data_IF_398687478740
#
_entry.id   IF_398687478740
#
_cell.length_a   1.000
_cell.length_b   1.000
_cell.length_c   1.000
_cell.angle_alpha   90.00
_cell.angle_beta   90.00
_cell.angle_gamma   90.00
#
_symmetry.space_group_name_H-M   'P 1'
#
loop_
_entity.id
_entity.type
_entity.pdbx_description
1 polymer ?
#
# COMPACT_ATOMS: atom_id res chain seq x y z
N UNK A 1 -5.18 -2.22 29.05
CA UNK A 1 -5.63 -1.07 28.52
C UNK A 1 -5.56 0.19 29.09
N UNK A 2 -5.26 1.69 28.21
CA UNK A 2 -4.63 2.38 28.80
C UNK A 2 -5.56 3.87 28.47
N UNK A 3 -5.84 4.52 29.82
CA UNK A 3 -6.84 5.58 29.93
C UNK A 3 -6.21 7.06 30.03
N UNK A 4 -6.40 7.51 29.32
CA UNK A 4 -5.69 9.33 29.41
C UNK A 4 -6.85 10.36 30.58
N UNK A 5 -5.95 10.85 31.39
CA UNK A 5 -6.61 12.26 32.38
C UNK A 5 -6.45 12.91 31.42
N UNK A 6 -7.39 14.14 31.41
CA UNK A 6 -7.53 14.90 30.12
C UNK A 6 -7.58 16.30 31.27
N UNK A 7 -6.99 17.53 31.03
CA UNK A 7 -7.30 18.94 31.85
C UNK A 7 -8.43 19.84 30.85
N UNK A 8 -9.27 19.85 31.48
CA UNK A 8 -10.40 20.70 30.43
C UNK A 8 -10.31 22.00 30.33
N UNK A 9 -9.35 22.47 31.30
CA UNK A 9 -9.23 23.54 30.61
C UNK A 9 -7.74 24.46 29.80
N UNK A 10 -7.09 22.95 29.39
CA UNK A 10 -5.84 23.15 28.77
C UNK A 10 -5.97 22.56 27.54
N UNK A 11 -6.73 22.34 27.06
CA UNK A 11 -6.62 22.40 25.45
C UNK A 11 -6.60 20.50 25.16
N UNK A 12 -6.88 20.17 25.43
CA UNK A 12 -7.24 18.43 25.30
C UNK A 12 -5.37 17.89 25.61
N UNK A 13 -4.81 18.17 26.40
CA UNK A 13 -3.22 17.98 26.98
C UNK A 13 -3.29 16.63 27.91
N UNK A 14 -2.74 15.56 27.64
CA UNK A 14 -2.83 14.59 28.24
C UNK A 14 -1.90 14.68 29.41
N UNK A 15 -2.92 14.81 30.77
CA UNK A 15 -2.21 14.75 32.06
C UNK A 15 -0.97 13.60 32.54
N UNK A 16 -2.12 13.06 32.51
CA UNK A 16 -1.34 11.64 32.75
C UNK A 16 -2.09 10.11 32.31
N UNK A 17 -1.17 9.08 32.27
CA UNK A 17 -2.01 7.71 31.43
C UNK A 17 -2.28 6.67 32.41
N UNK A 18 -3.37 6.43 32.71
CA UNK A 18 -4.21 5.08 33.36
C UNK A 18 -3.56 3.84 32.91
N UNK A 19 -2.96 3.06 33.65
CA UNK A 19 -2.87 1.77 33.25
C UNK A 19 -3.80 0.88 34.85
N UNK A 20 -4.91 0.57 33.82
CA UNK A 20 -6.42 -0.03 34.62
C UNK A 20 -5.72 -1.52 34.67
N UNK A 21 -4.34 -1.95 34.83
CA UNK A 21 -4.54 -2.86 35.31
C UNK A 21 -3.65 -3.31 36.78
N UNK A 22 -3.43 -1.39 37.12
CA UNK A 22 -3.27 -1.46 38.40
C UNK A 22 -4.15 -0.47 39.54
N UNK A 23 -5.18 -0.23 38.91
CA UNK A 23 -5.93 0.69 39.42
C UNK A 23 -7.39 -0.43 39.24
N UNK A 24 -8.02 -0.81 40.90
CA UNK A 24 -9.16 -1.76 40.52
C UNK A 24 -10.87 -0.50 41.05
N UNK A 25 -11.27 -0.45 39.78
CA UNK A 25 -12.22 -0.23 39.54
C UNK A 25 -12.78 1.12 39.65
N UNK A 26 -11.74 1.92 40.02
CA UNK A 26 -12.10 3.52 40.74
C UNK A 26 -11.69 4.65 39.48
N UNK A 27 -12.22 4.43 38.23
CA UNK A 27 -12.30 6.04 37.48
C UNK A 27 -12.99 6.82 38.00
N UNK A 28 -12.25 8.31 37.61
CA UNK A 28 -12.83 9.27 37.81
C UNK A 28 -13.61 9.76 36.52
N UNK A 29 -14.94 10.81 36.36
CA UNK A 29 -15.83 10.76 35.33
C UNK A 29 -15.43 10.86 34.10
N UNK A 30 -14.23 11.51 33.77
CA UNK A 30 -13.57 12.28 32.51
C UNK A 30 -12.50 11.24 32.28
N UNK A 31 -12.89 10.63 31.60
CA UNK A 31 -12.05 9.48 30.65
C UNK A 31 -12.56 9.14 29.56
N UNK A 32 -11.75 9.27 28.42
CA UNK A 32 -11.88 8.93 27.23
C UNK A 32 -10.86 7.47 27.32
N UNK A 33 -11.67 6.18 26.67
CA UNK A 33 -10.70 4.89 26.08
C UNK A 33 -9.90 5.02 25.17
N UNK A 34 -8.16 5.28 25.43
CA UNK A 34 -7.45 5.04 24.56
C UNK A 34 -7.11 3.54 23.88
N UNK A 35 -7.77 2.63 22.67
CA UNK A 35 -7.77 1.94 22.58
C UNK A 35 -6.60 1.62 20.93
N UNK A 36 -6.91 3.26 20.65
CA UNK A 36 -6.00 3.26 19.27
C UNK A 36 -5.56 4.68 18.65
N UNK A 37 -4.62 5.16 17.51
CA UNK A 37 -4.15 6.14 17.32
C UNK A 37 -4.82 7.58 16.95
N UNK A 38 -6.20 7.38 16.79
CA UNK A 38 -7.42 7.44 15.76
C UNK A 38 -8.64 7.42 16.69
N UNK A 39 -8.90 8.67 17.04
CA UNK A 39 -10.30 9.30 17.62
C UNK A 39 -11.22 9.76 16.91
N UNK A 40 -12.42 9.77 16.88
CA UNK A 40 -14.17 10.16 16.91
C UNK A 40 -14.56 11.12 18.04
N UNK A 41 -14.52 12.40 17.77
CA UNK A 41 -15.01 13.23 18.74
C UNK A 41 -16.54 12.60 18.57
N UNK A 42 -17.40 12.69 19.37
CA UNK A 42 -18.87 12.31 19.52
C UNK A 42 -19.57 13.96 19.11
N UNK A 43 -18.79 14.96 19.37
CA UNK A 43 -19.50 16.51 19.54
C UNK A 43 -19.58 17.20 18.45
N UNK A 44 -19.19 16.64 17.05
CA UNK A 44 -18.57 17.38 15.62
C UNK A 44 -17.86 16.39 14.93
N UNK A 45 -18.17 16.00 13.59
CA UNK A 45 -17.53 14.85 12.62
C UNK A 45 -16.05 14.84 12.86
N UNK A 46 -15.28 16.22 13.25
CA UNK A 46 -14.07 16.09 13.44
C UNK A 46 -13.34 14.41 14.26
N UNK A 47 -12.18 14.14 13.60
CA UNK A 47 -11.28 13.04 13.85
C UNK A 47 -10.15 13.53 14.53
N UNK A 48 -9.63 13.24 15.25
CA UNK A 48 -8.46 13.81 16.12
C UNK A 48 -7.24 12.60 15.91
N UNK A 49 -5.89 13.06 16.11
CA UNK A 49 -4.83 11.61 16.42
C UNK A 49 -3.90 12.05 17.31
N UNK A 50 -3.07 10.96 17.70
CA UNK A 50 -2.05 11.87 18.45
C UNK A 50 -0.71 12.08 17.94
N UNK A 51 -0.61 13.29 18.25
CA UNK A 51 1.21 13.69 18.11
C UNK A 51 1.56 14.86 18.84
N UNK A 52 2.67 14.22 18.85
CA UNK A 52 3.83 14.47 20.40
C UNK A 52 3.39 14.89 21.64
N UNK A 53 1.93 13.83 22.09
CA UNK A 53 1.54 14.18 23.44
C UNK A 53 0.15 15.00 23.36
N UNK A 54 -0.27 15.68 21.81
CA UNK A 54 -1.13 16.35 21.99
C UNK A 54 -2.19 16.06 20.89
N UNK A 55 -3.56 15.64 21.12
CA UNK A 55 -4.72 15.90 19.82
C UNK A 55 -4.30 16.54 18.92
N UNK A 56 -4.29 16.09 17.46
CA UNK A 56 -4.33 17.08 16.78
C UNK A 56 -5.43 17.18 15.88
N UNK A 57 -6.06 17.54 14.70
CA UNK A 57 -7.23 17.63 14.15
C UNK A 57 -6.42 16.23 13.23
N UNK A 58 -7.16 14.89 13.09
CA UNK A 58 -6.99 14.35 11.87
C UNK A 58 -6.93 14.46 10.59
N UNK A 59 -5.86 14.89 10.23
CA UNK A 59 -5.23 14.75 8.83
C UNK A 59 -5.10 13.74 7.92
N UNK A 60 -6.05 12.77 6.97
CA UNK A 60 -6.30 11.56 6.48
C UNK A 60 -4.87 11.93 5.22
N UNK A 61 -3.96 11.17 5.51
CA UNK A 61 -2.41 11.23 4.62
C UNK A 61 -3.17 11.16 3.10
N UNK A 62 -2.43 11.82 1.85
CA UNK A 62 -2.73 12.61 1.12
C UNK A 62 -2.87 10.84 0.56
N UNK A 63 -4.32 10.72 -0.22
CA UNK A 63 -4.02 9.28 -0.67
C UNK A 63 -3.33 9.35 -2.18
N UNK A 64 -2.29 8.70 -1.87
CA UNK A 64 -1.21 8.44 -3.32
C UNK A 64 -2.31 8.10 -4.40
N UNK A 65 -1.96 9.00 -5.61
CA UNK A 65 -2.38 8.72 -6.73
C UNK A 65 -2.56 7.19 -7.19
N UNK A 66 -3.63 6.61 -7.71
CA UNK A 66 -3.71 5.42 -8.38
C UNK A 66 -2.47 5.04 -9.33
N UNK A 67 -1.72 4.28 -9.24
CA UNK A 67 -0.66 4.52 -9.75
C UNK A 67 -1.52 3.45 -11.28
N UNK A 68 -0.35 3.98 -12.50
CA UNK A 68 -1.35 3.27 -13.77
C UNK A 68 -1.51 1.88 -13.66
N UNK A 69 -2.49 1.12 -14.01
CA UNK A 69 -3.45 -0.23 -14.08
C UNK A 69 -2.57 -1.09 -14.94
N UNK A 70 -2.90 -0.25 -16.24
CA UNK A 70 -2.28 -1.12 -17.45
C UNK A 70 -2.01 -0.24 -18.24
N UNK A 71 -0.63 -0.63 -19.18
CA UNK A 71 -0.26 -0.37 -20.69
C UNK A 71 0.14 -1.12 -21.77
N UNK A 72 -0.16 -0.66 -22.94
CA UNK A 72 0.52 -1.87 -23.88
C UNK A 72 2.11 -2.65 -23.54
N UNK A 73 1.71 -3.82 -24.34
CA UNK A 73 3.16 -4.63 -24.33
C UNK A 73 4.59 -3.52 -24.93
N UNK A 74 4.21 -3.16 -25.83
CA UNK A 74 5.12 -2.25 -26.36
C UNK A 74 6.05 -1.56 -25.13
N UNK A 75 5.18 -0.45 -24.75
CA UNK A 75 5.20 0.24 -23.58
C UNK A 75 5.97 -0.65 -22.11
N UNK A 76 5.42 -1.45 -22.05
CA UNK A 76 5.85 -2.25 -21.09
C UNK A 76 6.91 -2.82 -21.26
N UNK A 77 7.67 -3.48 -22.31
CA UNK A 77 9.01 -4.34 -22.54
C UNK A 77 10.13 -2.75 -22.53
N UNK A 78 9.80 -1.81 -22.95
CA UNK A 78 10.65 -0.58 -23.07
C UNK A 78 10.76 -0.34 -21.48
N UNK A 79 10.14 -0.53 -20.98
CA UNK A 79 10.00 -0.06 -18.72
C UNK A 79 11.12 -1.36 -18.24
N UNK A 80 10.65 -2.09 -18.81
CA UNK A 80 10.78 -3.13 -18.10
C UNK A 80 12.98 -3.09 -18.92
N UNK A 81 12.94 -2.66 -19.79
CA UNK A 81 14.37 -2.60 -20.12
C UNK A 81 14.82 -1.26 -19.87
N UNK A 82 14.25 -0.04 -19.36
CA UNK A 82 14.88 1.09 -18.85
C UNK A 82 15.26 1.15 -17.81
N UNK A 83 14.31 0.12 -16.49
CA UNK A 83 13.73 0.29 -15.28
C UNK A 83 15.08 -0.72 -14.74
N UNK A 84 15.22 -2.07 -15.34
CA UNK A 84 15.91 -3.26 -15.36
C UNK A 84 16.69 -4.12 -15.59
N UNK A 85 17.17 -3.27 -17.39
CA UNK A 85 18.14 -3.81 -17.72
C UNK A 85 16.78 -5.21 -18.53
N UNK A 86 15.96 -5.46 -18.46
CA UNK A 86 15.29 -6.90 -18.95
C UNK A 86 14.76 -6.44 -20.19
N UNK A 87 15.03 -7.41 -21.00
CA UNK A 87 14.88 -7.72 -22.71
C UNK A 87 13.78 -8.52 -22.58
N UNK A 88 13.10 -8.63 -23.34
CA UNK A 88 12.06 -9.46 -24.25
C UNK A 88 12.97 -10.87 -24.21
N UNK A 89 13.95 -11.21 -24.57
CA UNK A 89 14.60 -12.34 -24.59
C UNK A 89 14.87 -12.89 -23.30
N UNK A 90 15.07 -11.80 -21.89
CA UNK A 90 15.30 -12.71 -20.64
C UNK A 90 13.86 -12.94 -20.31
N UNK A 91 12.62 -11.81 -20.40
CA UNK A 91 11.27 -12.92 -20.47
C UNK A 91 10.72 -14.04 -20.75
N UNK A 92 10.98 -14.04 -22.23
CA UNK A 92 10.91 -15.29 -23.02
C UNK A 92 11.78 -16.55 -22.54
N UNK A 93 13.46 -16.40 -21.72
CA UNK A 93 13.99 -17.29 -21.52
C UNK A 93 13.77 -17.82 -20.02
N UNK A 94 13.29 -17.07 -19.08
CA UNK A 94 12.35 -16.81 -17.88
C UNK A 94 11.13 -17.95 -17.73
N UNK A 95 10.31 -17.74 -19.31
CA UNK A 95 8.76 -18.13 -19.47
C UNK A 95 9.52 -19.98 -19.99
N UNK A 96 10.58 -19.96 -20.29
CA UNK A 96 10.88 -21.57 -21.06
C UNK A 96 11.62 -22.04 -19.81
N UNK A 97 11.91 -21.42 -18.54
CA UNK A 97 11.75 -22.13 -16.84
C UNK A 97 10.55 -23.01 -16.10
N UNK A 98 9.73 -22.31 -16.73
CA UNK A 98 8.55 -23.01 -15.93
C UNK A 98 8.27 -24.58 -16.65
N UNK A 99 8.34 -25.41 -15.25
CA UNK A 99 8.42 -26.82 -15.37
C UNK A 99 7.40 -27.82 -16.01
N UNK A 100 5.75 -26.75 -15.94
CA UNK A 100 4.84 -27.34 -15.97
C UNK A 100 4.24 -26.65 -17.68
N UNK A 101 4.44 -27.68 -18.35
CA UNK A 101 4.49 -27.36 -19.68
C UNK A 101 3.05 -26.01 -20.44
N UNK A 102 2.38 -26.60 -19.26
CA UNK A 102 0.86 -26.40 -19.98
C UNK A 102 0.76 -24.87 -19.16
N UNK A 103 1.31 -24.64 -18.02
CA UNK A 103 1.97 -23.44 -17.56
C UNK A 103 2.76 -22.61 -18.31
N UNK A 104 3.83 -23.57 -18.97
CA UNK A 104 4.64 -22.84 -19.81
C UNK A 104 3.92 -21.95 -21.57
N UNK A 105 3.07 -22.84 -21.34
CA UNK A 105 2.52 -22.65 -22.84
C UNK A 105 1.36 -21.63 -22.76
N UNK A 106 0.81 -21.38 -21.47
CA UNK A 106 -0.35 -20.75 -21.38
C UNK A 106 0.38 -19.13 -21.11
N UNK A 107 1.38 -19.09 -20.30
CA UNK A 107 2.34 -17.86 -20.00
C UNK A 107 3.06 -17.47 -21.59
N UNK A 108 3.29 -18.00 -22.54
CA UNK A 108 4.46 -17.62 -23.43
C UNK A 108 3.11 -17.24 -24.30
N UNK A 109 1.82 -17.51 -24.74
CA UNK A 109 0.83 -17.23 -25.43
C UNK A 109 -0.09 -15.95 -24.45
N UNK A 110 -0.42 -15.78 -23.15
CA UNK A 110 -0.26 -15.14 -22.58
C UNK A 110 0.35 -13.75 -22.57
N UNK A 111 1.54 -13.77 -22.60
CA UNK A 111 2.90 -13.07 -22.88
C UNK A 111 2.34 -11.99 -24.46
N UNK A 112 2.65 -12.79 -25.59
CA UNK A 112 2.81 -13.04 -26.60
C UNK A 112 1.48 -12.76 -27.67
N UNK A 113 0.75 -12.76 -27.05
CA UNK A 113 -0.71 -11.96 -27.79
C UNK A 113 -1.50 -11.09 -27.07
N UNK A 114 -1.27 -11.06 -25.59
CA UNK A 114 -1.74 -9.70 -25.37
C UNK A 114 -1.48 -8.43 -25.91
N UNK A 115 -2.92 -7.61 -26.02
CA UNK A 115 -2.66 -6.56 -26.49
C UNK A 115 -2.77 -5.39 -25.57
N UNK A 116 -2.68 -5.84 -24.10
CA UNK A 116 -2.68 -4.65 -22.96
C UNK A 116 -2.23 -5.57 -21.94
N UNK A 117 -1.01 -5.43 -21.07
CA UNK A 117 -0.69 -5.43 -19.75
C UNK A 117 -1.46 -5.09 -18.87
N UNK A 118 -2.19 -5.73 -17.88
CA UNK A 118 -2.96 -5.25 -16.81
C UNK A 118 -2.12 -5.43 -15.44
N UNK A 119 -1.76 -4.80 -14.55
CA UNK A 119 -0.91 -4.99 -13.53
C UNK A 119 -1.81 -6.43 -12.62
N UNK A 120 -2.85 -5.84 -12.45
CA UNK A 120 -3.82 -7.46 -11.74
C UNK A 120 -3.94 -8.65 -12.15
N UNK A 121 -3.43 -8.40 -14.01
CA UNK A 121 -3.91 -10.14 -14.71
C UNK A 121 -3.01 -10.82 -14.13
N UNK A 122 -3.51 -12.27 -14.13
CA UNK A 122 -2.83 -13.65 -13.78
C UNK A 122 -1.80 -13.50 -14.09
N UNK A 123 -1.39 -13.39 -15.96
CA UNK A 123 0.09 -12.97 -16.35
C UNK A 123 0.94 -12.54 -16.00
N UNK A 124 0.35 -10.96 -15.72
CA UNK A 124 1.71 -10.18 -15.01
C UNK A 124 1.95 -10.58 -13.68
N UNK A 125 0.92 -11.13 -13.03
CA UNK A 125 1.61 -11.55 -11.76
C UNK A 125 2.50 -13.01 -11.88
N UNK A 126 1.90 -13.85 -12.49
CA UNK A 126 3.58 -14.83 -13.21
C UNK A 126 4.70 -14.16 -13.44
N UNK A 127 4.45 -13.32 -14.50
CA UNK A 127 5.65 -12.21 -14.64
C UNK A 127 6.15 -11.83 -13.71
N UNK A 128 5.77 -11.02 -12.89
CA UNK A 128 6.55 -10.51 -12.04
C UNK A 128 7.02 -11.61 -11.11
N UNK A 129 6.44 -12.38 -10.46
CA UNK A 129 7.06 -13.94 -9.78
C UNK A 129 8.42 -14.14 -10.65
N UNK A 130 8.31 -14.38 -11.91
CA UNK A 130 9.27 -15.24 -12.43
C UNK A 130 10.67 -14.10 -12.84
N UNK A 131 10.22 -12.79 -13.29
CA UNK A 131 11.42 -11.85 -13.44
C UNK A 131 11.81 -11.31 -11.69
N UNK A 132 11.20 -11.76 -10.28
CA UNK A 132 11.91 -11.23 -9.37
C UNK A 132 11.75 -9.71 -8.83
N UNK A 133 9.96 -9.09 -9.21
CA UNK A 133 9.87 -7.47 -9.60
C UNK A 133 8.90 -7.56 -8.19
N UNK A 134 9.16 -6.94 -6.92
CA UNK A 134 8.37 -6.30 -6.20
C UNK A 134 7.53 -5.23 -6.48
N UNK A 135 6.37 -5.41 -5.49
CA UNK A 135 5.38 -4.38 -5.95
C UNK A 135 5.92 -2.97 -5.70
N UNK A 136 6.84 -2.36 -5.91
CA UNK A 136 7.48 -1.44 -5.71
C UNK A 136 8.21 -1.07 -7.58
N UNK A 137 8.49 -1.98 -8.05
CA UNK A 137 8.77 -2.45 -9.25
C UNK A 137 7.92 -2.48 -10.11
N UNK A 138 6.73 -3.32 -10.01
CA UNK A 138 5.54 -3.01 -10.65
C UNK A 138 4.84 -1.57 -10.57
N UNK A 139 4.94 -0.91 -9.56
CA UNK A 139 4.65 0.83 -9.42
C UNK A 139 5.72 1.64 -10.29
N UNK A 140 6.84 1.18 -10.66
CA UNK A 140 7.53 2.19 -11.14
C UNK A 140 7.78 1.65 -12.60
N UNK A 141 7.07 0.38 -12.95
CA UNK A 141 7.48 0.26 -14.39
C UNK A 141 5.87 0.74 -15.08
N UNK A 142 4.62 0.08 -14.29
CA UNK A 142 3.62 0.79 -14.90
C UNK A 142 3.57 2.45 -15.31
N UNK A 143 3.89 3.35 -14.21
CA UNK A 143 4.00 4.63 -14.27
C UNK A 143 5.09 5.16 -15.31
N UNK A 144 6.33 4.63 -15.41
CA UNK A 144 7.22 4.65 -16.16
C UNK A 144 6.72 4.34 -18.11
N UNK A 145 6.30 3.62 -17.69
CA UNK A 145 5.62 2.84 -19.16
C UNK A 145 4.37 3.42 -19.94
N UNK A 146 3.50 3.97 -18.94
CA UNK A 146 2.56 4.97 -19.85
C UNK A 146 2.97 6.39 -20.42
N UNK A 147 3.94 7.11 -19.82
CA UNK A 147 4.91 7.72 -20.68
C UNK A 147 5.30 7.22 -21.80
N UNK A 148 5.23 6.39 -22.14
CA UNK A 148 6.69 5.45 -23.45
C UNK A 148 5.47 6.10 -24.47
N UNK A 149 6.51 6.54 -25.34
CA UNK A 149 5.87 6.84 -26.73
C UNK A 149 6.63 5.32 -27.81
N UNK A 150 5.89 4.97 -28.11
CA UNK A 150 5.99 3.95 -29.17
C UNK A 150 5.19 3.90 -30.54
#
# INVERSE_FOLDING_TARGET
MKYAYFDENDNCRIVDWIDTALMDHNLPPAQLLVTGIEWPDDRGSQQYMLSDGRFVPYVAPPKLAPSPSKCTPAQGLVALFALKDITEDNVLAAIDQIPDPVQQYTARIGYQRATVWERGSPTMQAMSQLLQLNEEDLDELFTYAVDVQV
#
